data_IF_019517388778
#
_entry.id   IF_019517388778
#
_cell.length_a   1.000
_cell.length_b   1.000
_cell.length_c   1.000
_cell.angle_alpha   90.00
_cell.angle_beta   90.00
_cell.angle_gamma   90.00
#
_symmetry.space_group_name_H-M   'P 1'
#
loop_
_entity.id
_entity.type
_entity.pdbx_description
1 polymer ?
#
# COMPACT_ATOMS: atom_id res chain seq x y z
N UNK A 1 53.19 23.47 -47.82
CA UNK A 1 53.54 24.83 -46.52
C UNK A 1 51.99 25.11 -46.48
N UNK A 2 51.79 25.23 -44.87
CA UNK A 2 52.36 25.03 -43.35
C UNK A 2 50.97 24.07 -42.94
N UNK A 3 51.35 23.73 -42.20
CA UNK A 3 51.26 22.82 -40.69
C UNK A 3 51.26 24.28 -39.92
N UNK A 4 49.93 23.77 -38.66
CA UNK A 4 50.15 24.17 -37.27
C UNK A 4 48.57 24.07 -36.61
N UNK A 5 48.26 23.83 -35.25
CA UNK A 5 49.09 23.01 -34.12
C UNK A 5 48.00 22.77 -33.81
N UNK A 6 47.59 21.52 -32.81
CA UNK A 6 47.00 20.68 -31.86
C UNK A 6 47.00 21.59 -30.49
N UNK A 7 46.16 21.86 -30.05
CA UNK A 7 46.42 22.23 -28.37
C UNK A 7 45.60 21.27 -27.71
N UNK A 8 46.42 20.78 -26.80
CA UNK A 8 45.74 19.46 -26.23
C UNK A 8 45.29 20.17 -24.72
N UNK A 9 44.02 20.10 -24.11
CA UNK A 9 43.35 20.74 -23.18
C UNK A 9 43.17 19.65 -22.30
N UNK A 10 44.11 19.34 -21.28
CA UNK A 10 43.95 18.29 -20.50
C UNK A 10 42.75 18.41 -19.04
N UNK A 11 41.92 18.49 -19.00
CA UNK A 11 40.18 18.39 -18.17
C UNK A 11 40.76 17.15 -16.83
N UNK A 12 41.37 18.17 -15.59
CA UNK A 12 41.55 17.43 -14.66
C UNK A 12 39.89 17.50 -13.85
N UNK A 13 39.29 15.86 -13.67
CA UNK A 13 38.19 15.64 -12.98
C UNK A 13 38.39 15.81 -11.73
N UNK A 14 38.00 16.76 -11.55
CA UNK A 14 37.78 17.27 -9.59
C UNK A 14 36.41 16.46 -9.52
N UNK A 15 36.73 14.96 -8.88
CA UNK A 15 35.53 14.54 -8.19
C UNK A 15 35.26 14.67 -6.70
N UNK A 16 34.63 15.70 -6.75
CA UNK A 16 33.99 16.59 -5.53
C UNK A 16 32.99 15.11 -4.41
N UNK A 17 33.46 14.62 -3.60
CA UNK A 17 32.87 13.69 -2.96
C UNK A 17 31.39 14.78 -2.53
N UNK A 18 30.25 14.26 -2.70
CA UNK A 18 29.15 14.93 -2.21
C UNK A 18 29.23 13.52 -0.39
N UNK A 19 29.28 14.27 0.45
CA UNK A 19 28.73 14.01 1.41
C UNK A 19 27.08 13.02 1.86
N UNK A 20 26.68 12.14 1.56
CA UNK A 20 25.59 11.26 1.67
C UNK A 20 24.70 11.29 3.14
N UNK A 21 24.32 12.19 3.28
CA UNK A 21 23.75 11.94 4.93
C UNK A 21 22.97 10.89 5.05
N UNK A 22 23.91 10.06 5.91
CA UNK A 22 23.17 8.56 6.64
C UNK A 22 22.33 8.49 8.05
N UNK A 23 21.16 7.75 7.25
CA UNK A 23 20.60 6.67 8.16
C UNK A 23 19.96 7.54 9.93
N UNK A 24 20.67 8.84 10.43
CA UNK A 24 20.26 9.54 11.47
C UNK A 24 19.00 10.18 11.51
N UNK A 25 18.57 10.13 11.11
CA UNK A 25 16.86 11.50 10.83
C UNK A 25 15.63 10.35 10.68
N UNK A 26 15.65 9.33 10.97
CA UNK A 26 14.67 8.22 11.27
C UNK A 26 15.09 8.27 12.94
N UNK A 27 15.73 7.51 13.70
CA UNK A 27 16.16 6.94 14.94
C UNK A 27 15.55 8.08 15.55
N UNK A 28 16.50 9.98 15.13
CA UNK A 28 15.79 10.76 16.13
C UNK A 28 14.42 11.39 15.77
N UNK A 29 13.64 11.01 14.73
CA UNK A 29 12.44 11.24 14.68
C UNK A 29 11.65 10.51 15.78
N UNK A 30 11.79 9.01 15.79
CA UNK A 30 11.23 7.54 16.81
C UNK A 30 11.50 8.46 17.96
N UNK A 31 13.25 8.56 18.06
CA UNK A 31 13.43 9.24 19.80
C UNK A 31 12.80 10.03 19.63
N UNK A 32 12.57 11.45 19.31
CA UNK A 32 12.21 12.41 19.61
C UNK A 32 10.24 12.03 20.14
N UNK A 33 9.94 11.65 19.36
CA UNK A 33 8.30 11.24 19.52
C UNK A 33 8.01 10.20 21.05
N UNK A 34 9.14 9.47 21.42
CA UNK A 34 9.18 8.55 22.44
C UNK A 34 9.67 9.78 23.55
N UNK A 35 10.56 10.91 23.75
CA UNK A 35 10.79 11.85 24.83
C UNK A 35 9.51 12.74 24.82
N UNK A 36 8.67 13.21 23.59
CA UNK A 36 7.51 13.85 23.80
C UNK A 36 6.35 13.09 24.67
N UNK A 37 6.25 11.66 24.10
CA UNK A 37 5.75 11.20 25.00
C UNK A 37 5.60 10.63 26.17
N UNK A 38 6.70 10.33 26.56
CA UNK A 38 7.28 10.55 28.27
C UNK A 38 6.77 11.76 28.74
N UNK A 39 6.76 13.06 28.17
CA UNK A 39 6.62 13.80 29.13
C UNK A 39 5.19 14.52 29.78
N UNK A 40 3.79 13.85 29.17
CA UNK A 40 3.31 13.41 29.31
C UNK A 40 2.67 12.28 30.24
N UNK A 41 3.10 11.85 30.36
CA UNK A 41 2.94 10.62 32.00
C UNK A 41 1.99 10.98 32.74
N UNK A 42 1.28 10.41 33.41
CA UNK A 42 0.42 11.22 34.48
C UNK A 42 -0.90 12.06 34.30
N UNK A 43 -0.81 12.51 32.84
CA UNK A 43 -1.56 13.58 32.44
C UNK A 43 -3.25 12.80 32.08
N UNK A 44 -4.75 12.84 33.13
CA UNK A 44 -5.40 12.33 33.36
C UNK A 44 -5.98 12.13 31.78
N UNK A 45 -7.16 10.82 32.00
CA UNK A 45 -7.71 10.57 30.89
C UNK A 45 -8.86 11.31 30.56
N UNK A 46 -9.40 11.94 29.84
CA UNK A 46 -10.56 12.86 29.20
C UNK A 46 -11.54 12.61 28.24
N UNK A 47 -12.74 12.32 28.45
CA UNK A 47 -13.13 11.91 27.11
C UNK A 47 -13.54 12.98 26.02
N UNK A 48 -12.41 12.82 24.77
CA UNK A 48 -12.68 14.08 23.65
C UNK A 48 -11.47 14.69 23.83
N UNK A 49 -10.92 14.36 25.04
CA UNK A 49 -9.58 15.28 25.40
C UNK A 49 -8.18 15.27 24.51
N UNK A 50 -7.97 16.13 24.20
CA UNK A 50 -6.71 16.69 23.14
C UNK A 50 -5.58 17.61 23.97
N UNK A 51 -5.68 18.36 25.04
CA UNK A 51 -4.77 18.70 25.42
C UNK A 51 -4.15 18.46 26.95
N UNK A 52 -3.05 18.61 27.33
CA UNK A 52 -2.40 18.18 28.70
C UNK A 52 -3.19 17.92 29.83
N UNK A 53 -4.28 19.39 29.69
CA UNK A 53 -5.07 19.61 31.11
C UNK A 53 -5.88 17.82 31.10
N UNK A 54 -5.67 17.22 30.03
CA UNK A 54 -6.89 15.53 29.55
C UNK A 54 -6.85 15.20 28.54
N UNK A 55 -6.35 13.95 28.17
CA UNK A 55 -6.33 13.33 26.88
C UNK A 55 -7.13 11.87 26.90
N UNK A 56 -8.37 11.85 25.86
CA UNK A 56 -8.61 10.77 25.55
C UNK A 56 -7.46 9.73 24.64
N UNK A 57 -7.14 8.17 24.43
CA UNK A 57 -6.49 7.37 23.65
C UNK A 57 -5.98 8.22 22.46
N UNK A 58 -6.73 8.31 20.85
CA UNK A 58 -6.59 9.13 20.34
C UNK A 58 -6.06 10.50 19.73
N UNK A 59 -6.39 11.61 21.29
CA UNK A 59 -6.13 12.58 21.27
C UNK A 59 -4.82 12.74 21.78
N UNK A 60 -4.09 11.64 22.54
CA UNK A 60 -2.86 11.79 23.07
C UNK A 60 -2.00 11.51 22.34
N UNK A 61 -2.15 10.27 21.43
CA UNK A 61 -1.66 10.11 20.40
C UNK A 61 -1.65 11.08 18.97
N UNK A 62 -2.34 12.01 18.86
CA UNK A 62 -2.73 13.32 18.01
C UNK A 62 -1.85 13.96 18.41
N UNK A 63 -1.79 14.47 19.81
CA UNK A 63 -1.13 15.51 20.13
C UNK A 63 0.39 15.40 19.93
N UNK A 64 1.01 13.94 20.67
CA UNK A 64 2.39 14.06 20.75
C UNK A 64 2.97 13.61 18.81
N UNK A 65 1.91 13.14 18.17
CA UNK A 65 2.04 13.04 16.93
C UNK A 65 2.72 14.39 16.22
N UNK A 66 1.68 15.36 16.62
CA UNK A 66 1.22 16.49 15.91
C UNK A 66 3.24 17.36 16.84
N UNK A 67 3.54 17.41 17.64
CA UNK A 67 4.37 17.36 18.50
C UNK A 67 6.05 17.16 17.46
N UNK A 68 5.87 16.06 17.46
CA UNK A 68 6.48 15.27 16.05
C UNK A 68 6.92 15.45 14.69
N UNK A 69 5.86 16.93 14.79
CA UNK A 69 5.73 17.34 12.52
C UNK A 69 4.37 15.95 11.92
N UNK A 70 3.77 15.10 12.68
CA UNK A 70 2.62 14.74 11.90
C UNK A 70 1.60 14.49 12.29
N UNK A 71 0.79 14.67 11.50
CA UNK A 71 -0.97 15.20 11.72
C UNK A 71 -1.68 13.48 11.67
N UNK A 72 -2.38 13.49 12.88
CA UNK A 72 -2.89 12.09 13.05
C UNK A 72 -4.28 12.81 12.74
N UNK A 73 -5.30 11.91 12.40
CA UNK A 73 -6.96 11.91 12.26
C UNK A 73 -7.24 11.97 13.82
N UNK A 74 -8.52 12.61 14.61
CA UNK A 74 -9.14 13.09 15.97
C UNK A 74 -9.31 11.44 16.36
N UNK A 75 -9.89 10.56 15.77
CA UNK A 75 -10.54 9.48 16.54
C UNK A 75 -9.58 7.95 15.89
N UNK A 76 -9.59 7.13 16.85
CA UNK A 76 -8.69 5.45 16.87
C UNK A 76 -8.94 4.91 15.99
N UNK A 77 -10.65 5.36 15.56
CA UNK A 77 -10.40 4.30 13.83
C UNK A 77 -9.99 5.06 12.68
N UNK A 78 -10.32 6.40 12.76
CA UNK A 78 -9.79 7.23 11.61
C UNK A 78 -8.18 7.07 11.37
N UNK A 79 -7.64 6.95 12.80
CA UNK A 79 -5.76 6.88 12.81
C UNK A 79 -6.05 5.29 12.64
N UNK A 80 -6.24 3.91 12.95
CA UNK A 80 -6.66 2.89 12.36
C UNK A 80 -6.26 2.90 10.72
N UNK A 81 -6.59 3.79 9.64
CA UNK A 81 -7.19 3.85 9.11
C UNK A 81 -5.88 4.76 8.11
N UNK A 82 -5.02 4.78 8.93
CA UNK A 82 -3.94 6.00 8.32
C UNK A 82 -2.79 4.98 7.93
N UNK A 83 -1.54 5.46 7.49
CA UNK A 83 0.07 4.44 7.32
C UNK A 83 -0.44 3.40 6.75
N UNK A 84 1.33 2.65 7.33
CA UNK A 84 1.07 1.19 6.74
C UNK A 84 0.55 0.07 7.62
N UNK A 85 -0.06 -0.97 7.76
CA UNK A 85 -0.03 -1.83 8.48
C UNK A 85 1.56 -2.70 8.58
N UNK A 86 1.17 -2.78 10.19
CA UNK A 86 2.70 -3.56 11.09
C UNK A 86 1.88 -4.82 10.95
N UNK A 87 2.67 -6.27 10.91
CA UNK A 87 1.98 -7.16 11.80
C UNK A 87 3.13 -6.97 13.09
N UNK A 88 2.42 -8.13 13.51
CA UNK A 88 2.75 -7.58 16.22
C UNK A 88 4.23 -8.12 15.77
N UNK A 89 4.70 -9.03 14.79
CA UNK A 89 6.31 -9.29 14.94
C UNK A 89 7.27 -8.39 14.19
N UNK A 90 6.78 -7.48 13.69
CA UNK A 90 7.60 -6.47 12.71
C UNK A 90 7.16 -4.83 13.87
N UNK A 91 6.99 -5.11 14.78
CA UNK A 91 6.45 -4.20 15.90
C UNK A 91 7.47 -3.42 15.95
N UNK A 92 7.97 -1.68 15.51
CA UNK A 92 9.07 -1.23 15.60
C UNK A 92 8.23 0.08 16.42
N UNK A 93 9.49 0.74 17.21
CA UNK A 93 9.35 1.97 18.15
C UNK A 93 8.84 2.85 17.65
N UNK A 94 7.99 3.88 18.01
CA UNK A 94 6.67 4.79 17.40
C UNK A 94 5.90 4.18 16.16
N UNK A 95 5.25 3.13 16.21
CA UNK A 95 4.07 2.18 15.57
C UNK A 95 3.43 2.61 16.66
N UNK A 96 2.11 3.04 16.06
CA UNK A 96 0.28 2.96 16.73
C UNK A 96 0.03 1.68 16.96
N UNK A 97 -0.42 1.16 17.98
CA UNK A 97 -0.91 0.24 18.36
C UNK A 97 -2.22 0.15 18.39
N UNK A 98 -3.00 -1.02 18.03
CA UNK A 98 -4.65 -0.66 18.04
C UNK A 98 -5.13 -1.63 19.11
N UNK A 99 -6.62 -1.14 19.69
CA UNK A 99 -7.09 -2.63 20.35
C UNK A 99 -9.04 -2.36 20.33
N UNK A 100 -9.55 -3.17 20.60
CA UNK A 100 -10.56 -3.40 20.94
C UNK A 100 -11.12 -3.44 22.18
N UNK A 101 -11.33 -2.98 22.78
CA UNK A 101 -11.66 -2.29 24.24
C UNK A 101 -12.99 -2.64 24.94
N UNK A 102 -13.77 -1.00 24.39
CA UNK A 102 -14.80 -0.80 24.96
C UNK A 102 -16.50 -1.04 23.54
N UNK A 103 -15.80 -0.98 22.25
CA UNK A 103 -16.59 -1.76 21.59
C UNK A 103 -15.89 -2.35 20.08
N UNK A 104 -16.61 -2.87 19.35
CA UNK A 104 -15.76 -3.38 18.22
C UNK A 104 -15.19 -2.77 17.45
N UNK A 105 -14.13 -2.90 17.19
CA UNK A 105 -12.98 -2.65 16.32
C UNK A 105 -11.78 -1.46 16.97
N UNK A 106 -11.00 -0.95 16.68
CA UNK A 106 -10.19 -0.02 17.02
C UNK A 106 -11.23 1.09 18.01
N UNK A 107 -11.07 0.77 19.33
CA UNK A 107 -12.17 1.32 20.16
C UNK A 107 -10.86 1.93 21.28
N UNK A 108 -9.57 1.28 20.89
CA UNK A 108 -8.46 2.40 21.82
C UNK A 108 -7.14 1.91 21.13
N UNK A 109 -6.33 3.53 21.11
CA UNK A 109 -4.63 2.98 20.56
C UNK A 109 -3.89 3.75 21.80
N UNK A 110 -2.46 3.43 21.28
CA UNK A 110 -0.96 3.96 21.80
C UNK A 110 -0.35 4.13 20.98
N UNK A 111 1.05 4.39 21.18
CA UNK A 111 2.81 4.01 20.93
C UNK A 111 2.93 3.18 21.29
N UNK A 112 3.42 2.47 20.26
CA UNK A 112 4.39 0.98 21.04
C UNK A 112 5.95 2.04 20.79
N UNK A 113 6.61 1.48 22.39
CA UNK A 113 8.25 1.61 22.69
C UNK A 113 9.22 1.00 22.95
N UNK A 114 8.94 -0.45 22.12
CA UNK A 114 9.54 -1.28 22.01
C UNK A 114 9.31 -2.69 22.89
N UNK A 115 10.08 -3.79 23.07
CA UNK A 115 10.09 -4.31 24.18
C UNK A 115 8.48 -4.87 24.49
N UNK A 116 7.11 -5.23 23.62
CA UNK A 116 6.75 -5.53 24.11
C UNK A 116 5.35 -4.51 24.89
N UNK A 117 5.65 -2.87 24.99
CA UNK A 117 5.47 -2.23 25.57
C UNK A 117 4.78 -1.09 24.57
N UNK A 118 3.81 -0.39 24.93
CA UNK A 118 2.94 1.16 24.69
C UNK A 118 2.78 1.78 25.57
N UNK A 119 2.71 2.97 25.25
CA UNK A 119 2.69 4.29 26.08
C UNK A 119 0.66 4.96 25.45
N UNK A 120 0.14 5.08 26.29
CA UNK A 120 -1.37 5.71 25.69
C UNK A 120 -2.42 5.72 26.85
N UNK A 121 -2.91 7.11 27.12
CA UNK A 121 -4.18 7.43 27.59
C UNK A 121 -5.02 6.54 28.28
N UNK A 122 -4.63 5.99 29.40
CA UNK A 122 -5.85 4.91 30.19
C UNK A 122 -7.19 5.66 31.22
N UNK A 123 -8.13 5.43 30.63
CA UNK A 123 -9.43 5.77 31.19
C UNK A 123 -9.26 6.08 32.63
N UNK A 124 -8.57 4.65 34.06
CA UNK A 124 -8.38 4.77 35.25
C UNK A 124 -7.21 5.02 35.56
N UNK A 125 -6.38 5.68 34.94
CA UNK A 125 -4.93 6.07 35.39
C UNK A 125 -3.98 7.35 35.16
N UNK A 126 -4.63 7.60 33.57
CA UNK A 126 -4.20 8.97 32.83
C UNK A 126 -2.83 8.40 31.72
N UNK A 127 -2.04 8.34 31.37
CA UNK A 127 -1.00 8.39 30.20
C UNK A 127 -0.21 7.22 30.86
N UNK A 128 -0.24 6.19 30.91
CA UNK A 128 0.77 5.14 31.38
C UNK A 128 1.29 4.22 30.50
N UNK A 129 2.51 3.55 30.79
CA UNK A 129 3.09 2.63 29.82
C UNK A 129 2.18 0.86 30.36
N UNK A 130 1.88 0.30 29.03
CA UNK A 130 1.39 -0.70 29.69
C UNK A 130 2.13 -2.11 28.57
N UNK A 131 1.47 -3.21 29.01
CA UNK A 131 2.31 -4.22 27.51
C UNK A 131 1.39 -4.81 26.86
N UNK A 132 1.63 -4.89 25.12
CA UNK A 132 1.12 -5.13 24.37
C UNK A 132 0.45 -6.99 24.24
N UNK A 133 0.97 -7.35 25.31
CA UNK A 133 1.41 -9.03 25.66
C UNK A 133 0.70 -9.36 26.80
N UNK A 134 0.42 -8.53 28.02
CA UNK A 134 -0.42 -8.59 29.21
C UNK A 134 -1.94 -9.75 28.72
N UNK A 135 -1.71 -10.53 29.14
CA UNK A 135 -2.65 -11.57 28.97
C UNK A 135 -3.68 -11.80 29.42
N UNK A 136 -3.99 -10.76 30.65
CA UNK A 136 -5.42 -10.32 31.09
C UNK A 136 -6.59 -9.49 30.32
N UNK A 137 -5.57 -8.36 30.28
CA UNK A 137 -6.34 -7.16 29.09
C UNK A 137 -6.15 -6.79 27.59
N UNK A 138 -4.69 -6.33 27.54
CA UNK A 138 -4.16 -6.05 26.11
C UNK A 138 -3.84 -6.73 25.77
N UNK A 139 -3.60 -8.13 25.60
CA UNK A 139 -3.41 -8.69 24.46
C UNK A 139 -4.06 -9.78 23.89
N UNK A 140 -5.73 -9.86 24.52
CA UNK A 140 -6.63 -10.49 24.08
C UNK A 140 -7.51 -9.23 22.77
N UNK A 141 -7.11 -8.53 23.25
CA UNK A 141 -7.60 -6.77 22.76
C UNK A 141 -7.04 -6.11 21.95
N UNK A 142 -5.73 -7.05 21.17
CA UNK A 142 -4.73 -6.22 20.33
C UNK A 142 -5.65 -6.48 18.77
N UNK A 143 -5.49 -5.42 18.06
CA UNK A 143 -6.62 -5.95 16.69
C UNK A 143 -5.04 -5.26 15.66
N UNK A 144 -4.16 -4.90 15.53
CA UNK A 144 -3.24 -4.21 14.57
C UNK A 144 -2.63 -3.00 14.96
N UNK A 145 -1.50 -2.54 14.19
CA UNK A 145 -0.95 -1.78 14.30
C UNK A 145 -0.59 -0.71 13.18
N UNK A 146 -0.24 0.28 13.14
CA UNK A 146 -0.08 1.58 11.75
C UNK A 146 1.48 2.41 12.32
N UNK A 147 2.29 1.84 10.87
CA UNK A 147 3.56 2.87 10.93
C UNK A 147 3.41 4.15 10.35
N UNK A 148 3.51 4.99 11.25
CA UNK A 148 2.92 6.55 10.67
C UNK A 148 4.45 7.33 10.48
N UNK A 149 5.72 6.84 10.66
CA UNK A 149 6.48 7.52 11.24
C UNK A 149 7.36 7.21 9.66
N UNK A 150 7.42 8.25 8.70
CA UNK A 150 8.23 7.65 7.16
C UNK A 150 9.50 7.67 8.10
N UNK A 151 10.32 6.27 7.46
CA UNK A 151 11.79 5.92 7.74
C UNK A 151 12.17 7.21 6.20
N UNK A 152 13.14 7.18 6.73
CA UNK A 152 13.98 7.90 5.60
C UNK A 152 14.25 7.47 4.80
N UNK A 153 13.41 7.16 3.63
CA UNK A 153 13.80 6.27 2.56
C UNK A 153 14.94 7.49 1.84
N UNK A 154 15.87 6.45 1.32
CA UNK A 154 17.11 7.50 0.36
C UNK A 154 16.62 8.40 -0.40
N UNK A 155 17.12 9.82 -0.23
CA UNK A 155 16.64 10.91 -0.43
C UNK A 155 16.11 10.55 -2.18
N UNK A 156 15.25 11.07 -2.70
CA UNK A 156 14.37 11.40 -4.01
C UNK A 156 13.94 12.29 -4.44
N UNK A 157 14.65 13.08 -4.35
CA UNK A 157 14.68 14.74 -4.55
C UNK A 157 12.99 14.85 -5.05
N UNK A 158 12.16 15.51 -4.06
CA UNK A 158 11.03 16.15 -3.96
C UNK A 158 11.03 17.31 -4.74
N UNK A 159 11.45 17.47 -6.33
CA UNK A 159 10.38 17.97 -7.24
C UNK A 159 8.71 18.23 -6.75
N UNK A 160 8.71 19.54 -6.72
CA UNK A 160 6.70 19.50 -6.53
C UNK A 160 6.47 18.72 -7.98
N UNK A 161 5.43 17.29 -7.80
CA UNK A 161 5.09 16.58 -8.30
C UNK A 161 3.42 17.21 -8.18
N UNK A 162 3.49 17.78 -9.77
CA UNK A 162 2.25 18.01 -9.80
C UNK A 162 1.36 16.82 -9.62
N UNK A 163 0.14 17.36 -9.01
CA UNK A 163 -0.51 15.81 -8.40
C UNK A 163 -1.28 15.90 -10.16
N UNK A 164 -1.51 14.40 -10.67
CA UNK A 164 -1.88 14.35 -12.07
C UNK A 164 -3.71 14.49 -11.47
N UNK A 165 -3.77 15.77 -11.65
CA UNK A 165 -5.23 15.62 -12.16
C UNK A 165 -6.14 15.33 -13.74
N UNK A 166 -6.14 14.04 -13.48
CA UNK A 166 -7.30 13.89 -14.48
C UNK A 166 -9.18 14.38 -13.87
N UNK A 167 -9.55 14.38 -15.10
CA UNK A 167 -11.39 14.62 -15.21
C UNK A 167 -12.06 13.94 -15.92
N UNK A 168 -13.16 14.13 -15.90
CA UNK A 168 -14.32 13.79 -16.84
C UNK A 168 -13.92 13.41 -18.43
N UNK A 169 -13.18 14.15 -18.60
CA UNK A 169 -12.65 13.82 -20.21
C UNK A 169 -11.53 12.72 -20.33
N UNK A 170 -11.08 12.48 -19.18
CA UNK A 170 -9.99 10.94 -19.17
C UNK A 170 -10.53 9.86 -19.29
N UNK A 171 -10.00 9.17 -20.70
CA UNK A 171 -10.78 8.20 -21.08
C UNK A 171 -10.92 6.64 -20.05
N UNK A 172 -10.42 6.83 -19.13
CA UNK A 172 -11.13 5.72 -17.65
C UNK A 172 -11.22 6.42 -17.06
N UNK A 173 -11.35 7.37 -16.96
CA UNK A 173 -12.16 8.36 -15.61
C UNK A 173 -13.73 7.46 -15.28
N UNK A 174 -14.87 7.13 -15.58
CA UNK A 174 -15.97 6.19 -15.33
C UNK A 174 -15.76 5.36 -14.52
N UNK A 175 -14.40 4.36 -14.84
CA UNK A 175 -13.74 3.14 -14.08
C UNK A 175 -13.51 4.03 -13.05
N UNK A 176 -12.73 4.72 -13.13
CA UNK A 176 -11.74 4.58 -12.18
C UNK A 176 -12.52 5.28 -10.73
N UNK A 177 -13.69 6.16 -11.19
CA UNK A 177 -14.76 6.92 -10.06
C UNK A 177 -15.16 5.55 -9.40
N UNK A 178 -15.99 5.00 -10.32
CA UNK A 178 -16.50 3.39 -10.08
C UNK A 178 -15.73 2.21 -8.85
N UNK A 179 -14.61 2.33 -9.56
CA UNK A 179 -13.76 1.59 -8.44
C UNK A 179 -13.51 2.33 -7.44
N UNK A 180 -12.93 3.39 -6.99
CA UNK A 180 -13.24 4.34 -6.44
C UNK A 180 -14.69 4.50 -4.89
N UNK A 181 -16.08 4.23 -5.67
CA UNK A 181 -17.01 4.16 -5.08
C UNK A 181 -17.26 3.03 -4.11
N UNK A 182 -16.90 2.14 -4.71
CA UNK A 182 -16.66 0.39 -4.31
C UNK A 182 -15.72 0.32 -3.72
N UNK A 183 -15.15 1.77 -3.06
CA UNK A 183 -13.57 1.46 -2.44
C UNK A 183 -12.57 0.00 -2.38
N UNK A 184 -12.39 -0.02 -4.10
CA UNK A 184 -11.70 -1.33 -4.48
C UNK A 184 -9.84 -0.39 -4.75
N UNK A 185 -10.14 0.82 -4.95
CA UNK A 185 -9.06 1.50 -5.38
C UNK A 185 -9.01 2.65 -4.56
N UNK A 186 -8.28 3.43 -3.99
CA UNK A 186 -7.65 4.61 -3.08
C UNK A 186 -8.57 5.90 -3.66
N UNK A 187 -8.20 6.67 -3.11
CA UNK A 187 -8.66 8.24 -3.31
C UNK A 187 -7.76 8.96 -3.95
N UNK A 188 -6.33 8.74 -3.33
CA UNK A 188 -4.89 9.65 -4.48
C UNK A 188 -4.52 8.56 -5.79
N UNK A 189 -5.48 7.61 -5.77
CA UNK A 189 -4.83 7.01 -7.50
C UNK A 189 -4.48 8.15 -8.33
N UNK A 190 -3.07 7.55 -9.11
CA UNK A 190 -2.46 7.91 -10.21
C UNK A 190 -2.54 7.18 -11.56
N UNK A 191 -3.05 7.79 -12.42
CA UNK A 191 -3.52 6.73 -13.45
C UNK A 191 -2.41 6.41 -14.40
N UNK A 192 -1.68 7.49 -14.78
CA UNK A 192 -0.56 7.46 -15.49
C UNK A 192 0.54 6.69 -15.36
N UNK A 193 1.02 6.42 -13.23
CA UNK A 193 1.56 5.57 -13.12
C UNK A 193 1.73 4.12 -13.08
N UNK A 194 2.78 3.72 -13.60
CA UNK A 194 3.46 2.26 -13.53
C UNK A 194 2.39 1.79 -12.43
N UNK A 195 2.18 0.24 -12.57
CA UNK A 195 1.41 -0.32 -11.21
C UNK A 195 2.46 -1.58 -10.72
N UNK A 196 2.27 -1.15 -9.21
CA UNK A 196 3.31 -2.46 -8.53
C UNK A 196 2.69 -3.38 -8.36
N UNK A 197 3.05 -4.65 -8.15
CA UNK A 197 2.61 -5.85 -7.84
C UNK A 197 1.63 -6.24 -6.70
N UNK A 198 2.15 -4.91 -5.20
CA UNK A 198 1.47 -4.47 -4.08
C UNK A 198 0.14 -3.87 -4.53
N UNK A 199 0.57 -3.19 -5.44
CA UNK A 199 -0.85 -2.21 -5.49
C UNK A 199 -1.89 -2.92 -5.94
N UNK A 200 -1.55 -4.03 -7.21
CA UNK A 200 -2.49 -4.94 -7.97
C UNK A 200 -3.27 -5.89 -7.15
N UNK A 201 -2.50 -6.25 -6.02
CA UNK A 201 -3.02 -7.31 -5.17
C UNK A 201 -3.84 -6.25 -3.87
N UNK A 202 -3.57 -5.48 -3.83
CA UNK A 202 -4.48 -4.59 -3.19
C UNK A 202 -5.96 -4.35 -3.76
N UNK A 203 -5.80 -3.82 -4.83
CA UNK A 203 -6.74 -3.64 -5.99
C UNK A 203 -7.43 -5.06 -5.49
N UNK A 204 -6.96 -6.27 -6.00
CA UNK A 204 -7.72 -7.80 -6.05
C UNK A 204 -8.59 -8.15 -4.65
N UNK A 205 -7.83 -7.91 -3.38
CA UNK A 205 -8.12 -8.27 -2.24
C UNK A 205 -9.62 -7.41 -2.28
N UNK A 206 -9.41 -6.10 -2.32
CA UNK A 206 -10.20 -5.16 -2.16
C UNK A 206 -12.01 -5.76 -2.88
N UNK A 207 -11.48 -5.71 -3.90
CA UNK A 207 -12.67 -6.29 -5.22
C UNK A 207 -13.21 -7.80 -4.79
N UNK A 208 -12.36 -8.32 -4.33
CA UNK A 208 -12.99 -10.40 -3.73
C UNK A 208 -13.80 -9.72 -2.25
N UNK A 209 -13.17 -9.15 -1.50
CA UNK A 209 -14.01 -8.26 -0.34
C UNK A 209 -15.13 -7.83 -0.49
N UNK A 210 -15.19 -7.66 -1.77
CA UNK A 210 -16.68 -6.76 -2.12
C UNK A 210 -17.81 -7.17 -2.55
N UNK A 211 -17.15 -8.36 -3.54
CA UNK A 211 -18.11 -9.25 -4.64
C UNK A 211 -19.11 -9.90 -3.96
N UNK A 212 -18.77 -10.24 -3.14
CA UNK A 212 -19.58 -11.13 -1.80
C UNK A 212 -20.62 -12.32 -2.36
N UNK A 213 -19.76 -13.46 -3.04
CA UNK A 213 -20.41 -14.95 -3.82
C UNK A 213 -21.20 -15.02 -2.62
N UNK A 214 -22.38 -15.92 -3.41
CA UNK A 214 -22.92 -16.54 -2.42
C UNK A 214 -22.49 -18.03 -1.98
N UNK A 215 -21.34 -18.15 -2.74
CA UNK A 215 -20.89 -19.92 -2.56
C UNK A 215 -19.21 -19.97 -1.69
N UNK A 216 -18.88 -18.50 -1.73
CA UNK A 216 -17.44 -18.19 -1.00
C UNK A 216 -17.89 -17.02 0.27
N UNK A 217 -17.85 -17.24 1.34
CA UNK A 217 -17.45 -15.95 2.18
C UNK A 217 -15.82 -15.46 2.44
N UNK A 218 -15.32 -14.43 1.25
CA UNK A 218 -14.37 -14.30 1.34
C UNK A 218 -14.41 -13.04 2.75
N UNK A 219 -12.90 -13.00 3.65
CA UNK A 219 -13.10 -12.47 4.64
C UNK A 219 -11.26 -12.07 4.45
N UNK A 220 -11.09 -10.84 5.46
CA UNK A 220 -10.06 -10.62 5.38
C UNK A 220 -8.81 -11.89 5.99
N UNK A 221 -8.94 -12.96 6.41
CA UNK A 221 -8.55 -14.23 7.49
C UNK A 221 -8.03 -14.97 6.19
N UNK A 222 -9.09 -15.22 4.93
CA UNK A 222 -8.70 -16.26 3.92
C UNK A 222 -8.47 -15.63 2.92
N UNK A 223 -8.58 -14.80 2.16
CA UNK A 223 -8.90 -13.88 0.72
C UNK A 223 -7.20 -14.08 0.47
N UNK A 224 -6.54 -13.82 1.42
CA UNK A 224 -4.86 -14.28 0.77
C UNK A 224 -4.74 -15.63 0.60
N UNK A 225 -5.13 -16.47 0.89
CA UNK A 225 -5.25 -18.04 0.85
C UNK A 225 -5.85 -18.54 -0.30
N UNK A 226 -6.88 -17.61 -0.40
CA UNK A 226 -7.82 -17.53 -1.48
C UNK A 226 -6.96 -17.50 -2.74
N UNK A 227 -5.83 -16.41 -2.98
CA UNK A 227 -5.12 -15.90 -3.89
C UNK A 227 -3.99 -16.50 -4.13
N UNK A 228 -3.41 -17.39 -2.92
CA UNK A 228 -2.04 -18.45 -3.22
C UNK A 228 -3.04 -20.00 -3.97
N UNK A 229 -4.12 -19.86 -3.67
CA UNK A 229 -4.92 -21.40 -4.13
C UNK A 229 -4.74 -21.30 -5.64
N UNK A 230 -5.17 -19.33 -5.99
CA UNK A 230 -5.89 -19.20 -7.25
C UNK A 230 -4.28 -19.29 -8.53
N UNK A 231 -2.91 -19.60 -7.98
CA UNK A 231 -1.31 -19.02 -8.34
C UNK A 231 -1.18 -17.53 -8.36
N UNK A 232 -1.96 -16.63 -7.81
CA UNK A 232 -1.78 -15.64 -8.22
C UNK A 232 -0.60 -14.32 -7.07
N UNK A 233 -0.53 -15.06 -6.26
CA UNK A 233 0.70 -14.90 -5.18
C UNK A 233 1.35 -16.48 -4.79
N UNK A 234 2.93 -16.46 -5.30
CA UNK A 234 3.83 -17.70 -4.82
C UNK A 234 2.86 -18.19 -3.63
N UNK A 235 3.20 -19.51 -3.24
CA UNK A 235 2.94 -20.21 -2.23
C UNK A 235 4.31 -19.91 -1.04
N UNK A 236 5.35 -19.18 -1.85
CA UNK A 236 6.07 -18.82 -0.42
C UNK A 236 5.48 -17.45 0.28
N UNK A 237 4.48 -17.23 -0.06
CA UNK A 237 3.91 -16.12 0.03
C UNK A 237 4.78 -14.33 -0.28
N UNK A 238 5.67 -14.96 -1.26
CA UNK A 238 6.86 -13.78 -1.54
C UNK A 238 6.63 -12.74 -2.59
N UNK A 239 5.48 -11.55 -1.98
CA UNK A 239 5.16 -10.68 -2.85
C UNK A 239 6.42 -9.60 -3.08
N UNK A 240 6.50 -9.28 -4.16
CA UNK A 240 7.77 -8.40 -4.25
C UNK A 240 6.54 -6.73 -4.71
N UNK A 241 6.26 -6.42 -3.84
CA UNK A 241 5.48 -5.37 -3.62
C UNK A 241 5.71 -3.85 -4.51
N UNK A 242 7.18 -3.58 -4.56
CA UNK A 242 7.62 -3.00 -5.61
C UNK A 242 8.08 -3.14 -6.74
N UNK A 243 7.73 -4.23 -7.12
CA UNK A 243 7.78 -4.61 -8.51
C UNK A 243 6.88 -3.94 -9.63
N UNK A 244 7.15 -3.62 -10.81
CA UNK A 244 6.57 -3.14 -11.41
C UNK A 244 5.71 -3.98 -12.85
N UNK A 245 4.56 -4.31 -12.98
CA UNK A 245 3.85 -5.13 -13.60
C UNK A 245 4.08 -4.93 -14.87
N UNK A 246 4.25 -5.78 -15.64
CA UNK A 246 4.17 -6.35 -17.00
C UNK A 246 2.58 -6.15 -17.43
N UNK A 247 2.42 -5.69 -18.72
CA UNK A 247 1.14 -6.01 -19.00
C UNK A 247 0.10 -7.50 -19.01
N UNK A 248 1.14 -8.11 -19.82
CA UNK A 248 1.10 -9.55 -19.77
C UNK A 248 0.84 -10.60 -18.28
N UNK A 249 1.68 -9.91 -17.52
CA UNK A 249 1.64 -10.09 -15.75
C UNK A 249 0.37 -10.03 -15.30
N UNK A 250 -0.06 -8.97 -15.65
CA UNK A 250 -0.92 -8.14 -14.94
C UNK A 250 -2.25 -8.97 -15.39
N UNK A 251 -2.42 -9.09 -16.79
CA UNK A 251 -3.62 -9.66 -17.21
C UNK A 251 -3.45 -11.19 -16.61
N UNK A 252 -2.26 -12.05 -16.61
CA UNK A 252 -1.83 -13.27 -16.00
C UNK A 252 -2.49 -13.52 -14.88
N UNK A 253 -2.16 -12.18 -13.54
CA UNK A 253 -3.05 -12.33 -11.97
C UNK A 253 -4.26 -12.31 -12.30
N UNK A 254 -5.35 -10.92 -13.11
CA UNK A 254 -6.21 -11.31 -13.18
C UNK A 254 -7.28 -11.92 -13.61
N UNK A 255 -6.51 -13.26 -14.33
CA UNK A 255 -7.32 -14.11 -15.10
C UNK A 255 -7.33 -15.09 -14.17
N UNK A 256 -6.26 -15.15 -13.44
CA UNK A 256 -5.83 -16.75 -12.64
C UNK A 256 -7.00 -16.34 -11.47
N UNK A 257 -7.31 -14.73 -11.30
CA UNK A 257 -7.81 -14.65 -9.38
C UNK A 257 -9.49 -14.62 -9.51
N UNK A 258 -9.69 -13.66 -10.88
CA UNK A 258 -11.09 -13.60 -10.90
C UNK A 258 -12.12 -14.52 -12.21
N UNK A 259 -11.24 -14.99 -12.85
CA UNK A 259 -11.60 -16.53 -13.78
C UNK A 259 -11.97 -17.86 -13.10
N UNK A 260 -13.50 -18.26 -13.56
CA UNK A 260 -13.16 -19.81 -14.06
C UNK A 260 -12.86 -20.42 -14.71
N UNK A 261 -11.45 -20.27 -14.35
CA UNK A 261 -10.37 -20.92 -15.47
C UNK A 261 -9.74 -22.20 -15.36
N UNK A 262 -11.34 -23.09 -16.37
CA UNK A 262 -10.94 -24.30 -16.37
C UNK A 262 -10.19 -24.85 -17.66
N UNK A 263 -9.62 -25.69 -17.42
CA UNK A 263 -9.11 -26.24 -18.80
C UNK A 263 -9.50 -26.28 -20.07
N UNK A 264 -10.92 -25.91 -20.07
CA UNK A 264 -11.28 -25.74 -21.46
C UNK A 264 -11.18 -24.99 -22.08
N UNK A 265 -11.80 -23.61 -21.27
CA UNK A 265 -11.72 -22.54 -21.22
C UNK A 265 -9.94 -21.68 -22.54
N UNK A 266 -9.09 -22.41 -21.68
CA UNK A 266 -7.47 -22.15 -22.27
C UNK A 266 -7.71 -22.79 -23.96
N UNK A 267 -7.84 -23.95 -24.24
CA UNK A 267 -7.85 -24.33 -25.46
C UNK A 267 -8.08 -24.20 -27.03
N UNK A 268 -9.03 -22.94 -26.82
CA UNK A 268 -10.03 -22.59 -27.58
C UNK A 268 -9.79 -21.41 -28.75
N UNK A 269 -8.76 -20.88 -27.82
CA UNK A 269 -8.33 -19.34 -28.13
C UNK A 269 -7.13 -18.59 -29.18
N UNK A 270 -7.26 -18.15 -29.87
CA UNK A 270 -6.45 -17.84 -30.47
C UNK A 270 -6.00 -16.48 -30.84
N UNK A 271 -5.58 -15.51 -30.47
CA UNK A 271 -4.68 -13.95 -30.73
C UNK A 271 -3.92 -13.99 -31.63
N UNK A 272 -3.85 -12.95 -32.60
CA UNK A 272 -2.72 -12.75 -33.23
C UNK A 272 -2.43 -10.83 -32.98
N UNK A 273 -1.00 -11.02 -32.87
CA UNK A 273 -0.19 -9.39 -32.59
C UNK A 273 1.05 -10.17 -33.15
N UNK A 274 1.79 -8.45 -33.53
CA UNK A 274 2.86 -8.71 -34.26
C UNK A 274 4.21 -8.58 -33.40
N UNK A 275 4.04 -8.45 -32.00
CA UNK A 275 4.74 -8.74 -30.88
C UNK A 275 4.47 -9.88 -29.83
N UNK A 276 3.22 -10.78 -29.94
CA UNK A 276 2.61 -11.54 -29.29
C UNK A 276 2.72 -13.33 -29.74
N UNK A 277 3.65 -13.79 -29.44
CA UNK A 277 2.84 -15.11 -30.08
C UNK A 277 2.71 -15.90 -28.86
N UNK A 278 2.50 -17.58 -29.28
CA UNK A 278 2.02 -18.43 -28.35
C UNK A 278 2.61 -19.25 -27.69
N UNK A 279 4.18 -18.92 -27.85
CA UNK A 279 5.71 -19.25 -27.23
C UNK A 279 5.61 -18.12 -25.89
N UNK A 280 5.27 -17.06 -25.58
CA UNK A 280 5.02 -16.10 -24.56
C UNK A 280 4.59 -16.58 -23.47
N UNK A 281 5.60 -16.49 -22.14
CA UNK A 281 4.72 -16.75 -20.95
C UNK A 281 3.08 -15.77 -20.38
N UNK A 282 2.30 -16.84 -20.27
CA UNK A 282 1.00 -16.06 -20.03
C UNK A 282 0.28 -15.95 -21.58
N UNK A 283 0.16 -16.66 -22.00
CA UNK A 283 -0.47 -16.28 -23.58
C UNK A 283 -1.62 -16.97 -23.55
N UNK A 284 -2.13 -17.63 -22.71
CA UNK A 284 -3.41 -18.24 -22.85
C UNK A 284 -4.43 -17.25 -22.18
N UNK A 285 -3.77 -16.94 -20.81
CA UNK A 285 -4.50 -15.57 -20.01
C UNK A 285 -4.91 -14.40 -20.58
N UNK A 286 -3.88 -14.30 -21.58
CA UNK A 286 -3.89 -12.90 -22.64
C UNK A 286 -5.01 -13.27 -23.30
N UNK A 287 -4.69 -14.51 -24.31
CA UNK A 287 -6.29 -15.08 -25.32
C UNK A 287 -7.01 -14.97 -24.58
N UNK A 288 -7.47 -15.32 -23.49
CA UNK A 288 -8.88 -15.17 -22.61
C UNK A 288 -9.16 -13.90 -22.76
N UNK A 289 -8.54 -12.87 -22.11
CA UNK A 289 -8.70 -11.99 -21.81
C UNK A 289 -8.91 -10.74 -22.93
N UNK A 290 -8.61 -11.07 -24.20
CA UNK A 290 -8.57 -10.45 -25.21
C UNK A 290 -10.52 -11.09 -25.54
N UNK A 291 -10.49 -12.19 -25.54
CA UNK A 291 -11.93 -12.76 -26.23
C UNK A 291 -12.95 -12.32 -25.31
N UNK A 292 -12.88 -12.60 -23.73
CA UNK A 292 -13.81 -12.02 -23.10
C UNK A 292 -13.74 -10.09 -22.96
N UNK A 293 -13.09 -9.77 -23.97
CA UNK A 293 -13.14 -8.42 -23.94
C UNK A 293 -12.66 -7.64 -22.69
N UNK A 294 -12.00 -7.94 -21.80
CA UNK A 294 -11.36 -7.31 -20.67
C UNK A 294 -10.37 -6.42 -20.89
N UNK A 295 -9.79 -6.37 -21.77
CA UNK A 295 -8.51 -6.18 -22.20
C UNK A 295 -8.38 -5.79 -24.20
N UNK A 296 -7.68 -5.00 -24.86
CA UNK A 296 -7.63 -4.93 -26.16
C UNK A 296 -6.24 -4.87 -26.13
N UNK A 297 -5.61 -4.98 -27.63
CA UNK A 297 -4.36 -4.71 -28.02
C UNK A 297 -4.13 -3.54 -28.57
N UNK A 298 -3.29 -2.43 -29.54
CA UNK A 298 -3.25 -1.18 -29.54
C UNK A 298 -3.27 -0.64 -31.01
N UNK A 299 -3.85 -0.04 -31.79
CA UNK A 299 -4.39 0.44 -33.03
C UNK A 299 -2.96 -0.09 -34.01
N UNK A 300 -1.83 -0.32 -33.67
CA UNK A 300 -0.78 -0.42 -34.36
C UNK A 300 -0.31 -1.79 -34.47
N UNK A 301 -1.61 -2.85 -33.95
CA UNK A 301 -1.32 -4.48 -34.39
C UNK A 301 -0.24 -5.01 -33.16
N UNK A 302 -0.25 -4.39 -31.96
CA UNK A 302 0.82 -4.69 -31.31
C UNK A 302 -0.14 -4.86 -29.51
N UNK A 303 0.58 -5.86 -28.77
CA UNK A 303 -0.11 -6.27 -27.55
C UNK A 303 0.89 -5.60 -26.70
N UNK A 304 1.79 -5.19 -27.13
CA UNK A 304 3.04 -5.17 -26.00
C UNK A 304 3.19 -5.57 -24.50
N UNK A 305 3.63 -7.23 -24.50
CA UNK A 305 3.29 -7.69 -23.44
C UNK A 305 4.23 -7.04 -21.98
N UNK A 306 5.24 -6.73 -22.66
CA UNK A 306 6.67 -6.98 -21.24
C UNK A 306 6.27 -5.13 -21.23
N UNK A 307 5.98 -4.72 -21.86
CA UNK A 307 5.42 -2.81 -21.35
C UNK A 307 4.90 -2.62 -19.58
N UNK A 308 5.29 -1.84 -19.02
CA UNK A 308 5.02 -1.57 -17.80
C UNK A 308 3.42 -0.76 -17.76
N UNK A 309 2.58 -1.76 -17.58
CA UNK A 309 1.12 -1.47 -17.23
C UNK A 309 1.18 -0.10 -16.51
N UNK A 310 -0.05 0.95 -17.13
CA UNK A 310 -0.42 1.94 -16.18
C UNK A 310 -1.37 1.53 -15.16
N UNK A 311 -1.93 2.24 -14.47
CA UNK A 311 -2.89 2.06 -12.97
C UNK A 311 -3.92 2.26 -13.84
N UNK A 312 -3.93 3.09 -14.37
CA UNK A 312 -5.23 3.19 -15.09
C UNK A 312 -5.92 1.91 -16.47
N UNK A 313 -5.10 1.96 -16.94
CA UNK A 313 -4.83 0.27 -17.80
C UNK A 313 -5.45 -0.82 -16.72
N UNK A 314 -5.16 -1.04 -15.88
CA UNK A 314 -4.85 -1.59 -14.89
C UNK A 314 -6.76 -2.01 -13.77
N UNK A 315 -7.01 -0.62 -13.69
CA UNK A 315 -8.07 -0.47 -13.19
C UNK A 315 -9.10 -0.71 -14.18
N UNK A 316 -9.37 -0.29 -15.48
CA UNK A 316 -10.07 -0.85 -16.46
C UNK A 316 -10.30 -2.41 -16.99
N UNK A 317 -9.24 -3.06 -16.68
CA UNK A 317 -9.17 -4.65 -16.60
C UNK A 317 -9.66 -5.10 -15.42
N UNK A 318 -9.17 -4.90 -14.24
CA UNK A 318 -9.98 -5.21 -13.55
C UNK A 318 -11.85 -4.69 -13.16
N UNK A 319 -11.68 -3.90 -13.41
CA UNK A 319 -13.20 -3.38 -13.55
C UNK A 319 -13.81 -4.36 -14.95
N UNK A 320 -13.76 -4.31 -15.72
CA UNK A 320 -14.00 -5.42 -16.88
C UNK A 320 -14.23 -6.87 -16.73
N UNK A 321 -13.54 -7.52 -15.92
CA UNK A 321 -13.36 -8.61 -15.15
C UNK A 321 -14.46 -8.73 -13.77
N UNK A 322 -14.65 -7.70 -13.09
CA UNK A 322 -15.61 -7.62 -12.04
C UNK A 322 -17.15 -8.00 -13.06
N UNK A 323 -17.03 -7.54 -14.05
CA UNK A 323 -18.59 -7.03 -14.33
C UNK A 323 -19.18 -8.87 -15.42
N UNK A 324 -17.81 -10.12 -15.33
CA UNK A 324 -18.16 -11.18 -15.51
C UNK A 324 -18.48 -11.78 -14.47
N UNK A 325 -18.36 -11.35 -13.55
CA UNK A 325 -18.97 -12.50 -12.34
C UNK A 325 -20.28 -12.01 -11.70
#
# INVERSE_FOLDING_TARGET
MKMRKKIIHSVSLAVMLLAVPTVTDASSKVDNLIEISNKYKGVPYSWGGTTPNGFDCSGYTQYVFKKAGITLPRTSDQQYNIGTPVSKSNLEKGDLVFFSTYRSGPSHNGIYIGDGKFIHSSTSSGVIISSINDPFYWGARYIGARKVLKEPKQVEVKVPVKKEVYNEGYWAYSYIERLKELQIIEKDFSPNKSITEGQAMTMFKNALLKMNRSEIELTNSNVVSYMINKNVIDSSNSLNSNKLLTRAEAVKKIVGVLGEFDEQSKKQQAVSFNDFSRSHEGYQEVAYAINEKMITGYNDGSFKPDTEMKQSEFAVLLYRALELL
#
